data_IF_632263767653
#
_entry.id   IF_632263767653
#
_cell.length_a   1.000
_cell.length_b   1.000
_cell.length_c   1.000
_cell.angle_alpha   90.00
_cell.angle_beta   90.00
_cell.angle_gamma   90.00
#
_symmetry.space_group_name_H-M   'P 1'
#
loop_
_entity.id
_entity.type
_entity.pdbx_description
1 polymer ?
#
# COMPACT_ATOMS: atom_id res chain seq x y z
N UNK A 1 -11.38 6.64 -13.62
CA UNK A 1 -12.09 7.40 -12.18
C UNK A 1 -11.29 7.38 -10.39
N UNK A 2 -10.57 7.91 -10.11
CA UNK A 2 -10.07 8.67 -9.23
C UNK A 2 -10.69 7.87 -7.92
N UNK A 3 -9.51 6.80 -7.20
CA UNK A 3 -9.89 6.48 -6.26
C UNK A 3 -10.36 6.95 -5.17
N UNK A 4 -11.56 7.56 -4.78
CA UNK A 4 -11.51 8.56 -3.53
C UNK A 4 -11.51 7.50 -2.17
N UNK A 5 -10.81 8.06 -1.25
CA UNK A 5 -10.59 7.64 0.12
C UNK A 5 -8.93 7.11 0.10
N UNK A 6 -8.20 7.42 -0.56
CA UNK A 6 -6.64 7.41 -0.10
C UNK A 6 -5.76 8.85 0.35
N UNK A 7 -5.41 8.76 1.44
CA UNK A 7 -5.46 10.43 1.84
C UNK A 7 -3.43 9.96 2.39
N UNK A 8 -2.98 8.98 2.34
CA UNK A 8 -1.57 8.84 2.16
C UNK A 8 -0.41 7.35 2.66
N UNK A 9 0.56 7.16 2.31
CA UNK A 9 1.05 6.29 2.87
C UNK A 9 2.31 5.90 3.95
N UNK A 10 2.30 5.25 4.75
CA UNK A 10 3.10 5.25 5.75
C UNK A 10 4.59 4.74 5.96
N UNK A 11 5.43 5.16 6.91
CA UNK A 11 6.82 3.91 6.60
C UNK A 11 7.17 3.60 8.45
N UNK A 12 7.73 2.29 8.28
CA UNK A 12 8.21 1.63 9.85
C UNK A 12 9.47 1.94 9.60
N UNK A 13 10.33 2.75 10.11
CA UNK A 13 11.47 2.66 11.04
C UNK A 13 11.72 2.38 12.39
N UNK A 14 12.64 1.86 12.94
CA UNK A 14 12.87 1.72 14.94
C UNK A 14 12.83 3.38 15.34
N UNK A 15 11.82 3.85 15.87
CA UNK A 15 11.61 5.52 16.43
C UNK A 15 11.44 5.94 15.86
N UNK A 16 10.33 7.30 16.87
CA UNK A 16 9.87 8.01 15.59
C UNK A 16 8.67 8.24 14.61
N UNK A 17 7.72 8.03 14.38
CA UNK A 17 7.00 8.45 13.43
C UNK A 17 7.38 9.72 12.48
N UNK A 18 8.13 9.66 11.56
CA UNK A 18 8.23 10.62 10.73
C UNK A 18 7.08 11.10 9.96
N UNK A 19 6.05 11.84 10.73
CA UNK A 19 4.64 12.43 9.93
C UNK A 19 5.02 13.31 9.02
N UNK A 20 4.43 12.50 7.72
CA UNK A 20 4.69 13.19 6.50
C UNK A 20 4.71 14.91 6.20
N UNK A 21 6.10 15.49 5.89
CA UNK A 21 6.83 16.55 6.20
C UNK A 21 7.55 16.87 4.31
N UNK A 22 6.48 17.29 3.71
CA UNK A 22 7.51 17.82 2.31
C UNK A 22 8.40 16.72 2.04
N UNK A 23 7.83 16.65 0.62
CA UNK A 23 8.81 16.54 -1.22
C UNK A 23 8.94 15.33 -1.25
N UNK A 24 9.19 14.12 -0.80
CA UNK A 24 9.56 12.82 -1.65
C UNK A 24 9.10 11.67 -0.85
N UNK A 25 8.51 10.84 -2.13
CA UNK A 25 7.33 9.77 -2.17
C UNK A 25 8.29 8.82 -1.84
N UNK A 26 6.92 7.61 -2.05
CA UNK A 26 7.75 6.02 -2.24
C UNK A 26 8.05 5.87 -1.01
N UNK A 27 7.66 5.61 0.51
CA UNK A 27 7.78 5.11 1.50
C UNK A 27 7.61 3.64 2.25
N UNK A 28 5.94 3.50 1.78
CA UNK A 28 5.23 2.76 1.81
C UNK A 28 4.73 1.37 1.14
N UNK A 29 5.66 1.09 0.12
CA UNK A 29 5.67 0.13 -0.69
C UNK A 29 7.21 -0.49 -0.26
N UNK A 30 6.75 -1.92 -0.07
CA UNK A 30 7.92 -2.75 -0.40
C UNK A 30 7.58 -3.77 -1.42
N UNK A 31 9.03 -3.78 -2.37
CA UNK A 31 8.83 -5.17 -3.02
C UNK A 31 9.73 -5.93 -2.92
N UNK A 32 9.31 -7.41 -2.90
CA UNK A 32 10.55 -8.26 -3.25
C UNK A 32 10.24 -9.28 -3.93
N UNK A 33 11.35 -9.64 -4.90
CA UNK A 33 11.25 -10.85 -5.51
C UNK A 33 11.60 -12.16 -4.75
N UNK A 34 10.58 -13.10 -5.79
CA UNK A 34 10.91 -14.60 -4.96
C UNK A 34 11.59 -15.22 -5.89
N UNK A 35 11.81 -16.63 -5.57
CA UNK A 35 12.88 -17.68 -6.40
C UNK A 35 11.67 -18.34 -7.96
N UNK A 36 10.13 -17.93 -7.91
CA UNK A 36 9.80 -18.07 -8.85
C UNK A 36 9.51 -17.00 -10.00
N UNK A 37 10.23 -16.32 -9.76
CA UNK A 37 9.94 -14.88 -11.40
C UNK A 37 8.65 -14.55 -10.53
N UNK A 38 8.07 -14.40 -9.42
CA UNK A 38 7.06 -13.88 -8.98
C UNK A 38 7.29 -12.13 -8.28
N UNK A 39 7.11 -11.29 -7.51
CA UNK A 39 6.84 -10.26 -6.66
C UNK A 39 5.82 -10.75 -5.82
N UNK A 40 6.35 -10.40 -4.62
CA UNK A 40 5.47 -10.33 -3.13
C UNK A 40 5.78 -8.65 -2.99
N UNK A 41 4.24 -8.20 -2.55
CA UNK A 41 4.49 -6.42 -2.36
C UNK A 41 4.11 -6.34 -0.93
N UNK A 42 4.18 -5.10 0.10
CA UNK A 42 3.90 -4.88 1.43
C UNK A 42 3.32 -3.53 0.95
N UNK A 43 2.43 -3.03 1.38
CA UNK A 43 1.63 -1.65 1.08
C UNK A 43 1.82 -1.01 2.82
N UNK A 44 2.09 0.00 3.13
CA UNK A 44 1.90 0.32 4.30
C UNK A 44 0.79 1.60 4.35
N UNK A 45 -0.58 1.19 4.76
CA UNK A 45 -1.17 2.51 4.54
C UNK A 45 -2.03 3.03 5.86
N UNK A 46 -2.35 4.35 6.23
CA UNK A 46 -2.88 5.09 6.63
C UNK A 46 -4.44 5.13 5.90
N UNK A 47 -5.50 4.49 6.72
CA UNK A 47 -7.26 4.86 6.51
C UNK A 47 -7.70 5.70 7.07
N UNK A 48 -8.75 6.13 6.90
CA UNK A 48 -9.68 7.23 7.09
C UNK A 48 -10.84 6.38 7.94
N UNK A 49 -11.16 7.13 9.23
CA UNK A 49 -11.91 7.12 9.99
C UNK A 49 -13.87 6.73 9.32
N UNK A 50 -14.64 5.84 9.22
CA UNK A 50 -15.81 5.45 8.60
C UNK A 50 -15.24 5.30 7.55
N UNK A 51 -14.49 4.26 7.15
CA UNK A 51 -14.45 3.34 5.82
C UNK A 51 -14.22 2.14 6.27
N UNK A 52 -14.83 1.31 5.40
CA UNK A 52 -14.81 -0.51 5.53
C UNK A 52 -13.34 -0.63 5.16
N UNK A 53 -12.65 -0.83 6.32
CA UNK A 53 -11.42 -1.92 6.11
C UNK A 53 -10.64 -2.44 4.92
N UNK A 54 -12.03 -3.32 5.17
CA UNK A 54 -11.86 -5.05 5.02
C UNK A 54 -12.17 -4.22 3.05
N UNK A 55 -13.23 -3.74 3.11
CA UNK A 55 -13.48 -3.76 1.52
C UNK A 55 -12.63 -2.25 0.25
N UNK A 56 -11.60 -1.70 1.57
CA UNK A 56 -10.57 -0.81 0.82
C UNK A 56 -9.72 -1.31 0.56
N UNK A 57 -9.15 -2.80 1.96
CA UNK A 57 -8.22 -3.13 1.53
C UNK A 57 -8.20 -4.04 0.26
N UNK A 58 -9.41 -4.69 -0.04
CA UNK A 58 -9.35 -5.91 -0.99
C UNK A 58 -9.49 -5.01 -2.22
N UNK A 59 -9.93 -3.80 -2.24
CA UNK A 59 -10.24 -2.68 -3.67
C UNK A 59 -8.47 -2.15 -3.51
N UNK A 60 -8.32 -2.34 -2.69
CA UNK A 60 -6.33 -2.07 -3.37
C UNK A 60 -5.79 -3.21 -3.73
N UNK A 61 -5.35 -4.34 -3.21
CA UNK A 61 -5.06 -6.24 -3.69
C UNK A 61 -5.19 -6.11 -5.31
N UNK A 62 -6.82 -5.51 -5.31
CA UNK A 62 -7.53 -5.99 -6.46
C UNK A 62 -6.38 -4.84 -7.89
N UNK A 63 -6.33 -3.60 -7.09
CA UNK A 63 -6.12 -2.50 -8.23
C UNK A 63 -4.54 -2.63 -8.70
N UNK A 64 -4.16 -3.22 -7.07
CA UNK A 64 -1.84 -3.27 -7.74
C UNK A 64 -2.11 -4.05 -8.08
N UNK A 65 -2.44 -5.40 -7.91
CA UNK A 65 -2.22 -6.63 -8.98
C UNK A 65 -2.64 -6.84 -10.20
N UNK A 66 -3.63 -6.20 -10.59
CA UNK A 66 -4.54 -5.89 -11.94
C UNK A 66 -2.92 -4.69 -12.75
N UNK A 67 -2.85 -3.48 -12.34
CA UNK A 67 -1.53 -2.72 -12.66
C UNK A 67 -0.30 -3.05 -13.02
N UNK A 68 0.15 -4.01 -11.59
CA UNK A 68 1.15 -4.08 -11.93
C UNK A 68 1.62 -5.74 -13.25
N UNK A 69 0.97 -6.33 -13.08
CA UNK A 69 0.92 -7.61 -14.15
C UNK A 69 0.54 -7.07 -15.12
N UNK A 70 -0.27 -6.16 -15.28
CA UNK A 70 -0.38 -5.83 -17.02
C UNK A 70 0.32 -4.63 -17.35
N UNK A 71 1.00 -3.66 -16.48
CA UNK A 71 2.08 -2.65 -16.41
C UNK A 71 3.37 -3.63 -16.93
N UNK A 72 3.28 -4.75 -16.15
CA UNK A 72 5.29 -5.12 -16.42
C UNK A 72 4.95 -6.49 -16.60
N UNK A 73 4.30 -7.12 -17.03
CA UNK A 73 4.16 -8.14 -17.40
C UNK A 73 4.90 -9.23 -16.39
N UNK A 74 5.01 -8.88 -14.79
CA UNK A 74 5.49 -9.54 -13.66
C UNK A 74 4.11 -10.28 -12.88
N UNK A 75 4.09 -11.62 -12.33
CA UNK A 75 2.96 -11.85 -11.79
C UNK A 75 3.48 -11.78 -10.38
N UNK A 76 2.87 -11.09 -9.69
CA UNK A 76 2.40 -10.90 -8.26
C UNK A 76 1.40 -11.83 -7.43
N UNK A 77 2.56 -12.81 -6.81
CA UNK A 77 2.03 -13.56 -6.18
C UNK A 77 1.33 -13.56 -4.48
N UNK A 78 2.05 -12.59 -3.50
CA UNK A 78 1.41 -11.72 -2.51
C UNK A 78 1.09 -10.25 -2.27
N UNK A 79 -0.28 -9.80 -2.05
CA UNK A 79 -0.27 -8.57 -1.37
C UNK A 79 -0.55 -8.21 0.33
N UNK A 80 0.67 -7.80 1.01
CA UNK A 80 -0.05 -7.85 2.16
C UNK A 80 -0.18 -5.96 2.19
N UNK A 81 -1.19 -5.76 3.17
CA UNK A 81 -1.96 -4.49 3.50
C UNK A 81 -0.94 -4.13 5.02
N UNK A 82 -0.48 -3.33 5.39
CA UNK A 82 -0.39 -3.19 6.78
C UNK A 82 -0.65 -1.79 7.16
N UNK A 83 -1.79 -1.91 7.79
CA UNK A 83 -2.79 -0.12 8.01
C UNK A 83 -1.97 0.33 9.66
N UNK A 84 -1.13 1.33 9.26
CA UNK A 84 -0.13 1.85 10.48
C UNK A 84 -1.34 2.86 11.04
N UNK A 85 -2.37 3.47 11.18
CA UNK A 85 -2.98 3.94 11.64
C UNK A 85 -4.29 4.82 11.05
N UNK A 86 -5.24 5.24 11.65
CA UNK A 86 -6.45 5.48 11.21
C UNK A 86 -6.53 6.95 11.40
N UNK A 87 -6.80 7.81 10.58
CA UNK A 87 -6.83 9.13 10.51
C UNK A 87 -8.55 9.64 10.53
N UNK A 88 -8.54 10.16 12.22
CA UNK A 88 -9.84 11.01 12.21
C UNK A 88 -9.90 12.36 11.82
N UNK A 89 -10.71 13.13 11.58
CA UNK A 89 -10.89 14.13 11.24
C UNK A 89 -11.17 15.23 12.18
#
# INVERSE_FOLDING_TARGET
>A
MESYGLVGLAYKSKGIVELLKGENGFKGVLVEELEDNTIAIELYVILQYGTNISTVANNIIDRVKYTVENMTAIKVSKIDINVQGIRVK
#
